data_IF_104952698668
#
_entry.id   IF_104952698668
#
_cell.length_a   1.000
_cell.length_b   1.000
_cell.length_c   1.000
_cell.angle_alpha   90.00
_cell.angle_beta   90.00
_cell.angle_gamma   90.00
#
_symmetry.space_group_name_H-M   'P 1'
#
loop_
_entity.id
_entity.type
_entity.pdbx_description
1 polymer ?
#
# COMPACT_ATOMS: atom_id res chain seq x y z
N UNK A 1 1.35 9.38 -2.25
CA UNK A 1 2.83 8.77 -1.82
C UNK A 1 3.24 9.07 -0.51
N UNK A 2 3.00 8.00 0.20
CA UNK A 2 3.83 7.96 1.56
C UNK A 2 5.57 8.26 1.54
N UNK A 3 5.70 8.61 2.48
CA UNK A 3 7.29 9.44 2.60
C UNK A 3 7.88 10.82 1.58
N UNK A 4 6.69 11.26 1.25
CA UNK A 4 7.35 12.34 1.16
C UNK A 4 8.43 13.31 1.90
N UNK A 5 8.87 14.07 1.49
CA UNK A 5 9.76 15.08 2.52
C UNK A 5 8.52 16.33 3.09
N UNK A 6 9.06 16.38 4.08
CA UNK A 6 8.44 17.03 5.29
C UNK A 6 7.00 16.20 5.49
N UNK A 7 7.07 15.14 4.96
CA UNK A 7 5.87 13.93 6.10
C UNK A 7 6.42 13.22 7.10
N UNK A 8 5.52 12.42 8.01
CA UNK A 8 5.83 11.75 8.85
C UNK A 8 4.91 10.79 9.08
N UNK A 9 5.25 9.21 9.41
CA UNK A 9 4.38 8.26 9.19
C UNK A 9 2.84 8.66 10.14
N UNK A 10 2.34 9.39 10.78
CA UNK A 10 1.80 10.14 11.56
C UNK A 10 0.40 10.65 10.67
N UNK A 11 1.36 12.12 9.52
CA UNK A 11 0.93 12.55 8.91
C UNK A 11 0.39 11.60 7.62
N UNK A 12 0.93 10.81 7.15
CA UNK A 12 0.58 9.61 6.07
C UNK A 12 -0.80 9.08 6.52
N UNK A 13 -0.74 8.59 8.06
CA UNK A 13 -1.72 7.80 8.76
C UNK A 13 -2.93 8.63 8.69
N UNK A 14 -3.02 9.87 8.81
CA UNK A 14 -3.60 11.23 9.04
C UNK A 14 -4.52 11.36 7.38
N UNK A 15 -3.18 11.26 6.14
CA UNK A 15 -3.93 12.11 4.97
C UNK A 15 -4.60 10.53 4.33
N UNK A 16 -4.18 8.92 4.67
CA UNK A 16 -4.98 8.03 3.95
C UNK A 16 -6.51 8.01 4.83
N UNK A 17 -5.88 8.49 6.08
CA UNK A 17 -7.72 8.30 6.66
C UNK A 17 -8.48 9.44 6.03
N UNK A 18 -7.96 10.98 5.60
CA UNK A 18 -8.98 11.84 4.69
C UNK A 18 -9.44 11.18 3.34
N UNK A 19 -8.35 10.42 2.84
CA UNK A 19 -8.93 10.02 1.72
C UNK A 19 -10.52 9.20 1.51
N UNK A 20 -10.61 9.08 2.54
CA UNK A 20 -11.57 8.44 2.73
C UNK A 20 -12.82 8.70 3.30
N UNK A 21 -12.79 9.11 4.45
CA UNK A 21 -13.40 10.39 5.25
C UNK A 21 -14.25 11.92 4.73
N UNK A 22 -13.28 12.11 3.86
CA UNK A 22 -13.68 13.62 3.04
C UNK A 22 -14.45 12.98 1.16
N UNK A 23 -16.11 13.75 1.18
CA UNK A 23 -16.53 13.65 -0.06
C UNK A 23 -15.92 13.83 -0.83
N UNK A 24 -14.92 14.94 -0.81
CA UNK A 24 -14.30 15.55 -2.11
C UNK A 24 -13.17 14.08 -2.50
N UNK A 25 -12.92 13.37 -2.14
CA UNK A 25 -11.50 12.29 -1.82
C UNK A 25 -12.35 10.86 -2.50
N UNK A 26 -12.87 9.76 -1.76
CA UNK A 26 -13.20 8.83 -1.98
C UNK A 26 -13.00 7.65 -3.19
N UNK A 27 -11.59 7.75 -3.46
CA UNK A 27 -11.13 7.01 -4.99
C UNK A 27 -11.47 5.45 -4.81
N UNK A 28 -12.39 5.22 -5.56
CA UNK A 28 -12.45 4.12 -5.98
C UNK A 28 -10.95 2.65 -5.94
N UNK A 29 -10.26 3.29 -6.62
CA UNK A 29 -8.75 3.10 -6.77
C UNK A 29 -7.58 3.41 -6.67
N UNK A 30 -6.64 2.62 -5.99
CA UNK A 30 -5.63 3.10 -5.34
C UNK A 30 -4.22 2.46 -5.50
N UNK A 31 -2.56 3.48 -6.25
CA UNK A 31 -2.07 2.70 -6.17
C UNK A 31 -0.75 3.72 -5.10
N UNK A 32 -0.53 2.81 -4.13
CA UNK A 32 0.19 3.13 -3.28
C UNK A 32 2.27 3.21 -3.74
N UNK A 33 2.28 4.25 -3.89
CA UNK A 33 4.06 4.23 -3.91
C UNK A 33 4.87 5.08 -3.17
N UNK A 34 5.45 4.44 -2.63
CA UNK A 34 6.46 4.78 -1.81
C UNK A 34 7.40 5.61 -2.18
N UNK A 35 7.94 6.76 -1.29
CA UNK A 35 8.71 7.97 -2.35
C UNK A 35 9.84 7.04 -2.22
N UNK A 36 10.65 7.35 -3.01
CA UNK A 36 12.55 6.97 -3.16
C UNK A 36 12.76 7.96 -4.09
N UNK A 37 13.88 7.73 -3.77
CA UNK A 37 15.35 8.63 -3.97
C UNK A 37 16.13 7.95 -5.45
N UNK A 38 15.40 9.03 -6.58
CA UNK A 38 15.74 8.51 -8.11
C UNK A 38 16.88 9.57 -8.14
N UNK A 39 18.08 9.06 -8.75
CA UNK A 39 19.13 9.46 -9.39
C UNK A 39 19.07 10.98 -10.62
N UNK A 40 19.48 11.99 -10.14
CA UNK A 40 19.00 13.09 -10.83
C UNK A 40 17.82 14.03 -10.45
N UNK A 41 17.41 13.37 -9.52
CA UNK A 41 16.17 14.29 -9.20
C UNK A 41 16.44 15.25 -7.82
N UNK A 42 15.54 16.27 -7.60
CA UNK A 42 15.62 17.30 -6.58
C UNK A 42 15.45 16.47 -5.20
N UNK A 43 14.53 15.40 -4.94
CA UNK A 43 14.95 14.58 -3.80
C UNK A 43 16.27 14.51 -3.66
N UNK A 44 17.31 13.93 -4.84
CA UNK A 44 18.60 13.36 -4.50
C UNK A 44 19.35 14.77 -3.66
N UNK A 45 19.17 15.72 -3.89
CA UNK A 45 20.17 16.99 -3.77
C UNK A 45 19.59 16.67 -1.91
N UNK A 46 18.31 16.74 -1.72
CA UNK A 46 18.01 16.54 -0.52
C UNK A 46 18.57 15.74 0.54
N UNK A 47 18.24 14.40 -0.12
CA UNK A 47 18.86 12.92 0.38
C UNK A 47 20.42 13.81 0.91
N UNK A 48 21.02 13.90 -0.03
CA UNK A 48 22.85 14.27 0.18
C UNK A 48 23.43 15.15 1.03
N UNK A 49 22.30 16.18 0.97
CA UNK A 49 22.10 17.33 1.93
C UNK A 49 21.68 16.77 3.18
N UNK A 50 21.50 15.43 3.75
CA UNK A 50 20.66 14.99 4.69
C UNK A 50 19.79 15.84 5.55
N UNK A 51 18.66 16.38 4.42
CA UNK A 51 17.33 17.28 4.84
C UNK A 51 16.44 16.32 4.62
N UNK A 52 16.48 14.98 3.47
CA UNK A 52 15.79 14.43 3.76
C UNK A 52 16.09 12.85 3.77
N UNK A 53 15.32 11.58 4.04
CA UNK A 53 15.94 10.49 4.43
C UNK A 53 14.34 9.39 4.16
N UNK A 54 14.14 8.67 3.31
CA UNK A 54 12.98 7.96 2.72
C UNK A 54 13.27 7.15 4.53
N UNK A 55 11.82 6.58 4.29
CA UNK A 55 11.18 5.61 5.35
C UNK A 55 11.98 4.22 5.32
N UNK A 56 12.61 3.37 6.69
CA UNK A 56 12.45 2.31 6.70
C UNK A 56 12.17 1.30 6.36
N UNK A 57 11.81 0.16 5.30
CA UNK A 57 11.60 -1.05 4.87
C UNK A 57 10.17 -1.64 6.13
N UNK A 58 10.66 -1.21 7.58
CA UNK A 58 9.90 -2.00 8.38
C UNK A 58 9.28 -1.01 8.80
N UNK A 59 9.28 0.50 8.83
CA UNK A 59 8.66 1.54 8.50
C UNK A 59 7.42 1.34 7.48
N UNK A 60 7.33 1.16 6.61
CA UNK A 60 7.12 1.20 5.81
C UNK A 60 6.04 -0.16 5.14
N UNK A 61 6.82 -1.15 5.93
CA UNK A 61 5.40 -2.42 5.26
C UNK A 61 4.47 -2.19 6.88
N UNK A 62 5.02 -1.83 7.98
CA UNK A 62 3.74 -1.35 8.98
C UNK A 62 2.93 -0.20 8.75
N UNK A 63 3.12 1.16 8.39
CA UNK A 63 3.00 1.81 7.03
C UNK A 63 1.49 1.38 6.77
N UNK A 64 1.87 0.83 5.45
CA UNK A 64 0.94 -0.15 4.32
C UNK A 64 0.27 -0.56 5.25
N UNK A 65 0.37 -2.07 5.53
CA UNK A 65 -0.49 -2.65 6.47
C UNK A 65 -1.41 -1.88 7.47
N UNK A 66 -1.30 -0.42 8.32
CA UNK A 66 -2.18 -0.08 8.54
C UNK A 66 -3.63 0.65 7.61
N UNK A 67 -2.63 1.27 6.21
CA UNK A 67 -3.57 1.65 5.21
C UNK A 67 -4.10 -0.09 4.58
N UNK A 68 -3.72 -0.63 4.44
CA UNK A 68 -5.03 -2.06 3.93
C UNK A 68 -5.77 -2.42 5.31
N UNK A 69 -5.82 -2.36 6.50
CA UNK A 69 -6.89 -2.58 7.25
C UNK A 69 -7.70 -1.64 7.34
N UNK A 70 -7.39 -0.39 7.03
CA UNK A 70 -8.38 0.94 7.22
C UNK A 70 -9.14 1.17 5.65
N UNK A 71 -8.68 0.20 4.91
CA UNK A 71 -9.52 0.44 3.19
C UNK A 71 -10.66 0.08 3.31
N UNK A 72 -11.87 1.25 2.78
CA UNK A 72 -12.87 0.69 2.25
C UNK A 72 -13.24 -0.69 1.24
N UNK A 73 -14.34 -1.16 2.18
CA UNK A 73 -14.54 -2.56 0.99
C UNK A 73 -14.54 -2.22 -0.51
N UNK A 74 -14.90 -0.76 -1.10
CA UNK A 74 -15.44 -0.84 -1.97
C UNK A 74 -14.24 -0.27 -3.06
N UNK A 75 -12.91 -0.11 -1.99
CA UNK A 75 -11.39 0.34 -3.33
C UNK A 75 -10.57 -0.90 -3.49
N UNK A 76 -10.24 -0.54 -4.60
CA UNK A 76 -9.11 -1.45 -5.00
C UNK A 76 -7.37 -0.83 -4.60
N UNK A 77 -6.71 -1.49 -4.25
CA UNK A 77 -4.96 -1.39 -4.41
C UNK A 77 -4.88 -1.79 -5.63
N UNK A 78 -4.68 -1.24 -6.29
CA UNK A 78 -3.77 -1.68 -7.78
C UNK A 78 -3.09 -2.54 -7.79
N UNK A 79 -1.75 -1.13 -6.83
CA UNK A 79 -0.13 -1.61 -7.09
C UNK A 79 -0.09 -1.20 -5.48
N UNK A 80 1.21 -2.03 -5.27
CA UNK A 80 1.78 -1.37 -4.09
C UNK A 80 3.32 -1.57 -4.23
N UNK A 81 4.03 -0.34 -4.80
CA UNK A 81 5.44 -0.09 -4.98
C UNK A 81 5.54 -0.01 -6.76
N UNK A 82 6.41 1.07 -7.22
CA UNK A 82 6.68 1.26 -8.42
C UNK A 82 8.15 0.60 -8.40
N UNK A 83 7.68 -0.41 -9.60
CA UNK A 83 9.46 -0.74 -10.68
C UNK A 83 9.89 0.09 -10.91
N UNK A 84 11.24 0.52 -10.30
CA UNK A 84 12.41 1.64 -10.99
C UNK A 84 13.82 0.66 -10.89
N UNK A 85 14.39 0.64 -11.89
CA UNK A 85 15.74 -0.21 -12.11
C UNK A 85 16.27 0.52 -11.37
N UNK A 86 17.32 -0.71 -10.65
CA UNK A 86 18.30 -0.29 -9.52
C UNK A 86 19.13 0.95 -9.71
N UNK A 87 19.80 0.69 -10.92
CA UNK A 87 20.74 1.71 -11.40
C UNK A 87 20.02 3.43 -10.98
N UNK A 88 18.99 3.81 -11.11
CA UNK A 88 18.43 4.98 -11.12
C UNK A 88 18.10 5.49 -9.38
N UNK A 89 18.24 3.73 -8.69
CA UNK A 89 17.85 4.49 -7.68
C UNK A 89 18.84 4.72 -6.38
N UNK A 90 19.20 5.97 -5.89
CA UNK A 90 19.76 5.90 -4.78
C UNK A 90 19.51 5.71 -3.18
N UNK A 91 18.27 6.11 -2.69
CA UNK A 91 17.73 5.62 -1.41
C UNK A 91 16.54 5.03 -1.74
N UNK A 92 15.74 4.52 -0.26
CA UNK A 92 14.13 3.72 -0.38
C UNK A 92 13.91 2.48 -0.52
N UNK A 93 13.29 1.53 -0.53
CA UNK A 93 12.97 0.30 -0.61
C UNK A 93 13.32 -0.37 -2.23
N UNK A 94 13.92 -1.08 -2.58
CA UNK A 94 14.28 -1.90 -3.61
C UNK A 94 13.97 -2.74 -3.87
N UNK A 95 12.83 -3.32 -2.85
CA UNK A 95 12.03 -4.09 -3.00
C UNK A 95 10.52 -4.42 -3.65
N UNK A 96 11.10 -5.04 -5.02
CA UNK A 96 9.79 -5.00 -5.68
C UNK A 96 8.53 -5.82 -5.66
N UNK A 97 8.48 -6.91 -4.64
CA UNK A 97 7.85 -7.87 -4.33
C UNK A 97 7.12 -7.29 -3.01
N UNK A 98 7.25 -6.11 -2.63
CA UNK A 98 7.25 -5.29 -1.33
C UNK A 98 5.34 -5.87 -1.06
N UNK A 99 4.26 -5.95 -1.80
CA UNK A 99 3.13 -6.82 -1.72
C UNK A 99 2.93 -7.87 -1.06
N UNK A 100 4.10 -9.01 -1.66
CA UNK A 100 3.88 -10.18 -1.13
C UNK A 100 4.20 -10.14 0.30
N UNK A 101 5.47 -9.33 0.70
CA UNK A 101 5.56 -9.45 2.43
C UNK A 101 4.86 -8.87 2.90
N UNK A 102 4.17 -7.83 2.63
CA UNK A 102 3.32 -7.16 3.35
C UNK A 102 2.18 -8.38 3.62
N UNK A 103 1.56 -8.94 2.60
CA UNK A 103 0.39 -9.97 2.49
C UNK A 103 1.23 -10.94 3.65
N UNK A 104 2.27 -11.28 3.63
CA UNK A 104 2.90 -12.48 4.62
C UNK A 104 3.40 -11.68 6.31
N UNK A 105 3.37 -10.91 6.11
CA UNK A 105 3.79 -9.63 7.58
C UNK A 105 2.07 -9.78 7.75
N UNK A 106 1.27 -9.44 7.22
CA UNK A 106 -0.07 -9.45 7.90
C UNK A 106 -0.75 -10.20 8.08
N UNK A 107 -0.69 -12.02 7.48
CA UNK A 107 -0.77 -13.38 8.01
C UNK A 107 -0.25 -13.41 9.16
N UNK A 108 0.50 -13.43 9.82
CA UNK A 108 1.71 -13.35 10.82
C UNK A 108 0.92 -12.57 11.68
N UNK A 109 0.93 -11.52 11.89
CA UNK A 109 0.02 -10.32 12.88
C UNK A 109 -1.29 -11.33 12.73
N UNK A 110 -2.16 -11.86 11.92
CA UNK A 110 -3.69 -12.30 11.84
C UNK A 110 -4.39 -11.33 11.50
N UNK A 111 -3.89 -10.27 10.69
CA UNK A 111 -4.50 -8.76 10.12
C UNK A 111 -4.95 -9.49 8.37
N UNK A 112 -5.94 -9.50 8.04
CA UNK A 112 -6.45 -9.11 6.94
C UNK A 112 -7.01 -7.81 6.27
N UNK A 113 -6.43 -7.62 4.52
CA UNK A 113 -6.84 -6.28 3.94
C UNK A 113 -8.58 -6.17 3.62
N UNK A 114 -8.69 -5.42 3.64
CA UNK A 114 -10.46 -5.04 3.42
C UNK A 114 -10.63 -4.78 1.80
N UNK A 115 -9.69 -4.76 0.55
CA UNK A 115 -9.60 -4.25 -0.65
C UNK A 115 -10.23 -5.27 -1.26
N UNK A 116 -10.97 -4.60 -2.48
CA UNK A 116 -11.63 -5.57 -3.83
C UNK A 116 -10.58 -6.73 -4.20
N UNK A 117 -9.41 -6.22 -4.33
CA UNK A 117 -8.54 -7.27 -4.64
C UNK A 117 -7.92 -8.38 -3.86
N UNK A 118 -7.39 -7.78 -2.57
CA UNK A 118 -7.38 -8.93 -1.52
C UNK A 118 -8.30 -10.40 -1.35
N UNK A 119 -10.29 -9.64 -1.58
CA UNK A 119 -11.05 -10.37 -1.50
C UNK A 119 -11.40 -11.16 -3.09
N UNK A 120 -10.89 -10.75 -3.90
CA UNK A 120 -11.29 -11.14 -5.22
C UNK A 120 -10.97 -12.84 -5.53
N UNK A 121 -12.00 -13.15 -5.56
CA UNK A 121 -12.16 -15.06 -6.01
C UNK A 121 -10.83 -15.50 -6.90
N UNK A 122 -10.37 -14.94 -7.63
CA UNK A 122 -9.02 -15.61 -8.59
C UNK A 122 -7.68 -15.26 -7.50
N UNK A 123 -8.02 -14.63 -6.71
CA UNK A 123 -6.57 -14.78 -5.73
C UNK A 123 -6.76 -15.79 -4.84
N UNK A 124 -7.99 -16.01 -4.01
CA UNK A 124 -8.35 -16.80 -3.11
C UNK A 124 -8.10 -18.36 -3.31
N UNK A 125 -8.34 -18.47 -5.16
CA UNK A 125 -8.24 -19.78 -5.73
C UNK A 125 -6.47 -20.35 -5.51
N UNK A 126 -6.09 -19.54 -6.28
CA UNK A 126 -4.54 -19.30 -6.68
C UNK A 126 -4.06 -19.62 -5.10
N UNK A 127 -4.47 -19.39 -4.09
CA UNK A 127 -3.57 -19.41 -2.61
C UNK A 127 -4.35 -20.76 -1.87
N UNK A 128 -4.87 -21.42 -2.88
CA UNK A 128 -5.24 -23.28 -2.95
C UNK A 128 -6.63 -22.71 -1.37
N UNK A 129 -7.50 -21.62 -1.04
CA UNK A 129 -8.25 -21.37 -0.19
C UNK A 129 -9.94 -21.54 -1.26
N UNK A 130 -10.00 -22.71 -1.94
CA UNK A 130 -11.23 -23.05 -2.43
C UNK A 130 -12.47 -22.79 -1.18
N UNK A 131 -13.45 -21.82 -1.28
CA UNK A 131 -14.63 -21.01 -1.09
C UNK A 131 -15.18 -22.45 -1.69
N UNK A 132 -15.93 -22.55 -0.65
CA UNK A 132 -17.36 -23.61 -1.35
C UNK A 132 -18.31 -23.02 -1.61
N UNK A 133 -18.63 -22.63 -2.83
CA UNK A 133 -19.58 -22.47 -3.48
C UNK A 133 -21.02 -22.98 -3.20
N UNK A 134 -21.94 -22.41 -2.26
CA UNK A 134 -22.72 -23.05 -2.05
C UNK A 134 -24.37 -22.17 -2.48
N UNK A 135 -25.81 -22.93 -2.71
CA UNK A 135 -26.90 -22.46 -3.11
C UNK A 135 -27.25 -20.70 -2.88
N UNK A 136 -26.62 -20.76 -1.69
CA UNK A 136 -27.07 -19.42 -0.77
C UNK A 136 -26.01 -18.00 -1.15
N UNK A 137 -25.37 -17.96 -2.44
CA UNK A 137 -25.00 -16.89 -2.81
C UNK A 137 -25.82 -15.51 -2.06
N UNK A 138 -25.46 -14.52 -1.86
CA UNK A 138 -26.45 -12.93 -1.23
C UNK A 138 -25.85 -12.40 -2.07
N UNK A 139 -25.61 -11.19 -3.05
CA UNK A 139 -25.60 -10.07 -3.66
C UNK A 139 -25.89 -9.01 -2.03
N UNK A 140 -24.60 -8.46 -2.03
CA UNK A 140 -24.36 -7.42 -0.97
C UNK A 140 -24.04 -6.30 -1.69
N UNK A 141 -25.02 -5.18 -1.56
CA UNK A 141 -24.39 -3.49 -1.41
C UNK A 141 -23.63 -3.30 -1.02
N UNK A 142 -22.59 -2.38 -1.20
CA UNK A 142 -21.57 -2.04 -0.58
C UNK A 142 -21.79 -0.40 -0.84
N UNK A 143 -22.17 0.53 0.42
CA UNK A 143 -22.19 1.76 -0.22
C UNK A 143 -21.26 2.49 0.39
#
# INVERSE_FOLDING_TARGET
MPGQPFSSIKEDKILFKRLFSDENFRPDQLKIYPCQVIKGSELEKLYFKQSYKPYSEKDLINLVISFKQNIPKYCRIMRIMREIPPEYMVAGTKRIDLRKVISEEMKKQGKKCRCIRCREIGFVIRDKQFPRIDNNLKLNVIE
#
